data_IF_709337816275
#
_entry.id   IF_709337816275
#
_cell.length_a   1.000
_cell.length_b   1.000
_cell.length_c   1.000
_cell.angle_alpha   90.00
_cell.angle_beta   90.00
_cell.angle_gamma   90.00
#
_symmetry.space_group_name_H-M   'P 1'
#
loop_
_entity.id
_entity.type
_entity.pdbx_description
1 polymer ?
#
# COMPACT_ATOMS: atom_id res chain seq x y z
N UNK A 1 11.87 17.88 10.70
CA UNK A 1 11.41 18.83 9.80
C UNK A 1 11.45 18.34 8.15
N UNK A 2 10.46 16.91 8.42
CA UNK A 2 10.59 16.22 7.35
C UNK A 2 10.15 17.33 5.69
N UNK A 3 10.71 17.00 4.84
CA UNK A 3 10.72 17.96 3.49
C UNK A 3 10.23 17.09 2.83
N UNK A 4 8.72 16.93 1.99
CA UNK A 4 7.79 15.73 2.20
C UNK A 4 7.56 16.47 0.57
N UNK A 5 8.03 16.38 -0.44
CA UNK A 5 8.01 17.15 -1.98
C UNK A 5 7.89 15.78 -2.54
N UNK A 6 7.77 14.89 -2.18
CA UNK A 6 7.74 13.41 -3.23
C UNK A 6 6.92 12.18 -2.48
N UNK A 7 5.60 11.86 -2.80
CA UNK A 7 4.96 10.65 -2.19
C UNK A 7 5.10 9.74 -3.10
N UNK A 8 5.67 9.01 -3.04
CA UNK A 8 5.62 7.22 -4.03
C UNK A 8 4.18 6.67 -3.76
N UNK A 9 3.84 5.92 -4.89
CA UNK A 9 2.25 5.50 -4.84
C UNK A 9 2.10 4.21 -4.07
N UNK A 10 1.69 3.80 -3.60
CA UNK A 10 0.69 2.95 -2.30
C UNK A 10 0.38 1.16 -3.56
N UNK A 11 0.85 0.03 -2.88
CA UNK A 11 0.43 -1.27 -3.76
C UNK A 11 -0.40 -2.40 -3.00
N UNK A 12 -1.43 -2.80 -3.79
CA UNK A 12 -2.26 -3.99 -2.89
C UNK A 12 -2.89 -4.71 -4.15
N UNK A 13 -3.07 -6.24 -3.58
CA UNK A 13 -3.70 -7.21 -4.71
C UNK A 13 -4.30 -7.90 -3.50
N UNK A 14 -5.38 -8.62 -3.70
CA UNK A 14 -5.71 -10.00 -3.04
C UNK A 14 -6.91 -10.51 -3.81
N UNK A 15 -6.87 -12.10 -4.60
CA UNK A 15 -8.16 -12.25 -5.14
C UNK A 15 -8.31 -13.56 -5.11
N UNK A 16 -9.52 -14.71 -3.85
CA UNK A 16 -9.65 -15.71 -3.30
C UNK A 16 -10.82 -16.64 -4.36
N UNK A 17 -10.56 -17.45 -5.07
CA UNK A 17 -12.17 -17.78 -6.30
C UNK A 17 -12.41 -19.11 -5.54
N UNK A 18 -13.93 -19.48 -4.99
CA UNK A 18 -14.55 -20.59 -5.04
C UNK A 18 -15.14 -21.20 -6.48
N UNK A 19 -16.26 -22.61 -5.71
CA UNK A 19 -16.53 -22.92 -7.45
C UNK A 19 -16.94 -22.19 -8.20
N UNK A 20 -17.14 -21.84 -9.05
CA UNK A 20 -17.64 -21.08 -10.35
C UNK A 20 -17.03 -21.72 -11.68
N UNK A 21 -18.24 -21.80 -12.61
CA UNK A 21 -17.42 -22.37 -13.73
C UNK A 21 -16.07 -21.26 -14.50
N UNK A 22 -15.46 -22.06 -15.01
CA UNK A 22 -13.80 -21.31 -15.21
C UNK A 22 -14.41 -19.75 -15.66
N UNK A 23 -15.70 -19.76 -16.72
CA UNK A 23 -15.71 -18.55 -17.63
C UNK A 23 -16.43 -17.65 -16.85
N UNK A 24 -17.07 -17.93 -15.49
CA UNK A 24 -18.02 -16.29 -14.53
C UNK A 24 -16.57 -16.37 -13.64
N UNK A 25 -16.16 -17.64 -13.35
CA UNK A 25 -14.79 -17.64 -12.15
C UNK A 25 -13.85 -16.13 -12.65
N UNK A 26 -13.61 -16.34 -13.73
CA UNK A 26 -12.70 -15.25 -14.72
C UNK A 26 -13.33 -14.41 -14.80
N UNK A 27 -14.67 -13.95 -14.81
CA UNK A 27 -15.50 -12.84 -14.82
C UNK A 27 -15.63 -12.35 -13.50
N UNK A 28 -15.81 -12.77 -12.78
CA UNK A 28 -15.68 -12.32 -11.35
C UNK A 28 -14.54 -12.05 -10.93
N UNK A 29 -13.83 -12.97 -11.42
CA UNK A 29 -12.04 -11.88 -11.02
C UNK A 29 -11.80 -10.92 -11.26
N UNK A 30 -11.80 -11.06 -12.82
CA UNK A 30 -11.58 -9.70 -13.62
C UNK A 30 -12.40 -8.42 -12.91
N UNK A 31 -13.64 -8.74 -12.62
CA UNK A 31 -14.54 -7.91 -11.70
C UNK A 31 -14.31 -7.09 -10.66
N UNK A 32 -13.94 -8.30 -9.98
CA UNK A 32 -12.96 -7.96 -8.89
C UNK A 32 -11.84 -7.22 -8.50
N UNK A 33 -10.93 -7.77 -9.32
CA UNK A 33 -9.98 -7.07 -9.47
C UNK A 33 -9.74 -5.51 -10.20
N UNK A 34 -11.06 -5.37 -10.88
CA UNK A 34 -10.96 -4.10 -11.14
C UNK A 34 -11.45 -3.31 -10.10
N UNK A 35 -12.77 -3.88 -9.37
CA UNK A 35 -13.00 -3.01 -8.34
C UNK A 35 -12.25 -2.92 -7.30
N UNK A 36 -10.97 -3.94 -6.89
CA UNK A 36 -10.08 -3.77 -5.68
C UNK A 36 -8.85 -2.79 -6.01
N UNK A 37 -9.26 -2.46 -7.36
CA UNK A 37 -8.08 -1.52 -8.14
C UNK A 37 -8.49 -0.32 -8.11
N UNK A 38 -10.28 0.24 -8.17
CA UNK A 38 -11.02 1.60 -7.86
C UNK A 38 -11.00 1.98 -6.72
N UNK A 39 -10.62 0.96 -5.65
CA UNK A 39 -10.36 1.07 -4.12
C UNK A 39 -9.33 1.42 -3.73
N UNK A 40 -8.45 0.91 -4.22
CA UNK A 40 -7.42 1.50 -4.34
C UNK A 40 -6.38 2.65 -4.68
N UNK A 41 -6.94 3.36 -5.67
CA UNK A 41 -7.14 4.50 -6.53
C UNK A 41 -7.59 5.23 -5.19
N UNK A 42 -9.18 5.25 -4.84
CA UNK A 42 -9.55 6.02 -3.96
C UNK A 42 -8.97 5.90 -2.86
N UNK A 43 -8.14 5.28 -1.83
CA UNK A 43 -7.36 5.48 -0.51
C UNK A 43 -6.11 6.40 -1.14
N UNK A 44 -5.65 5.94 -1.76
CA UNK A 44 -4.58 6.40 -1.99
C UNK A 44 -4.97 8.23 -2.33
N UNK A 45 -5.94 8.67 -3.26
CA UNK A 45 -6.30 9.93 -3.44
C UNK A 45 -6.81 10.86 -1.94
N UNK A 46 -7.41 9.75 -1.38
CA UNK A 46 -8.04 10.64 0.27
C UNK A 46 -6.77 10.49 1.30
N UNK A 47 -5.52 9.72 0.92
CA UNK A 47 -4.41 9.51 1.89
C UNK A 47 -3.59 11.14 1.48
N UNK A 48 -3.87 11.33 -0.20
CA UNK A 48 -3.01 12.62 -0.62
C UNK A 48 -3.77 13.78 0.02
N UNK A 49 -5.49 14.19 -0.01
CA UNK A 49 -6.49 15.16 -0.08
C UNK A 49 -5.87 15.60 1.35
N UNK A 50 -6.14 14.28 2.33
CA UNK A 50 -6.02 14.68 3.99
C UNK A 50 -4.53 14.97 4.04
N UNK A 51 -3.63 14.60 3.84
CA UNK A 51 -2.35 14.66 4.01
C UNK A 51 -2.47 16.47 3.50
N UNK A 52 -2.54 16.83 2.59
CA UNK A 52 -2.13 18.19 1.85
C UNK A 52 -3.55 19.28 3.16
N UNK A 53 -4.69 18.60 3.63
CA UNK A 53 -4.98 19.36 4.38
C UNK A 53 -4.48 19.54 6.18
N UNK A 54 -3.85 18.53 6.78
CA UNK A 54 -3.22 18.16 8.11
C UNK A 54 -2.48 16.97 7.94
N UNK A 55 -1.13 16.93 7.27
CA UNK A 55 0.10 15.93 7.57
C UNK A 55 -0.17 14.56 8.77
N UNK A 56 0.02 15.78 9.79
CA UNK A 56 -0.27 15.26 11.28
C UNK A 56 -1.59 14.25 11.30
N UNK A 57 -2.44 14.42 10.91
CA UNK A 57 -3.68 13.88 11.22
C UNK A 57 -3.93 13.51 10.34
N UNK A 58 -3.58 13.24 9.17
CA UNK A 58 -3.56 12.03 8.22
C UNK A 58 -2.42 10.77 8.42
N UNK A 59 -1.37 11.64 9.16
CA UNK A 59 -0.81 10.19 9.67
C UNK A 59 -1.06 9.41 10.45
N UNK A 60 -1.74 9.74 11.86
CA UNK A 60 -2.57 9.80 12.50
C UNK A 60 -3.87 8.71 12.05
N UNK A 61 -4.30 9.17 11.33
CA UNK A 61 -5.76 8.35 10.77
C UNK A 61 -5.17 7.32 9.91
N UNK A 62 -4.43 7.15 9.32
CA UNK A 62 -3.62 5.79 8.23
C UNK A 62 -2.93 5.08 9.26
N UNK A 63 -2.61 5.04 10.56
CA UNK A 63 -1.80 4.89 11.37
C UNK A 63 -2.67 3.48 11.77
N UNK A 64 -4.34 4.33 12.24
CA UNK A 64 -5.46 3.47 13.06
C UNK A 64 -6.01 2.08 12.25
N UNK A 65 -5.36 1.18 12.39
CA UNK A 65 -5.77 -0.27 11.31
C UNK A 65 -7.54 -0.37 11.60
N UNK A 66 -7.99 0.14 12.56
CA UNK A 66 -9.56 0.46 12.44
C UNK A 66 -10.25 1.25 11.44
N UNK A 67 -9.31 2.28 10.62
CA UNK A 67 -10.20 3.35 9.93
C UNK A 67 -10.32 2.82 8.14
N UNK A 68 -11.30 2.44 8.15
CA UNK A 68 -11.93 1.82 6.69
C UNK A 68 -11.44 2.71 5.61
N UNK A 69 -11.31 3.70 5.63
CA UNK A 69 -10.45 5.01 4.99
C UNK A 69 -9.23 4.29 4.17
N UNK A 70 -8.34 4.02 5.32
CA UNK A 70 -6.84 3.84 4.49
C UNK A 70 -6.18 2.38 5.07
N UNK A 71 -7.50 1.35 5.92
CA UNK A 71 -7.25 0.06 5.52
C UNK A 71 -8.74 -0.76 5.84
N UNK A 72 -8.48 -1.57 4.75
CA UNK A 72 -9.85 -2.39 4.73
C UNK A 72 -9.35 -3.78 4.93
N UNK A 73 -8.56 -4.09 5.70
CA UNK A 73 -7.74 -5.77 5.52
C UNK A 73 -6.69 -5.87 4.47
N UNK A 74 -7.83 -6.19 3.48
CA UNK A 74 -6.77 -6.44 2.19
C UNK A 74 -5.91 -5.29 1.89
N UNK A 75 -6.73 -4.34 1.55
CA UNK A 75 -5.81 -2.97 1.12
C UNK A 75 -5.55 -1.77 2.37
N UNK A 76 -4.11 -1.52 2.33
CA UNK A 76 -4.19 -0.58 3.74
C UNK A 76 -3.23 0.70 3.01
N UNK A 77 -2.90 1.97 3.27
CA UNK A 77 -2.23 2.81 3.03
C UNK A 77 -0.64 2.65 3.71
N UNK A 78 0.22 3.03 3.06
CA UNK A 78 1.74 3.28 4.41
C UNK A 78 2.45 4.40 3.24
N UNK A 79 2.75 5.38 4.05
CA UNK A 79 3.82 6.82 3.32
C UNK A 79 5.16 6.31 4.27
N UNK A 80 5.79 6.54 3.05
CA UNK A 80 7.40 6.95 3.46
C UNK A 80 7.80 8.37 3.13
N UNK A 81 8.50 8.26 3.86
CA UNK A 81 9.50 10.06 3.45
C UNK A 81 10.52 9.88 2.22
N UNK A 82 10.71 11.03 1.58
CA UNK A 82 11.48 11.11 1.17
C UNK A 82 12.80 9.91 0.64
N UNK A 83 13.30 10.16 1.97
CA UNK A 83 14.71 9.52 2.43
C UNK A 83 14.19 7.22 2.10
N UNK A 84 13.42 6.96 2.76
CA UNK A 84 12.83 5.51 2.65
C UNK A 84 12.56 5.49 3.82
N UNK A 85 12.35 6.22 5.03
CA UNK A 85 11.61 6.05 6.05
C UNK A 85 10.14 6.04 5.90
N UNK A 86 9.70 4.83 6.71
CA UNK A 86 8.53 4.43 6.70
C UNK A 86 7.66 5.51 7.72
N UNK A 87 6.32 6.25 7.87
CA UNK A 87 6.55 7.42 8.82
C UNK A 87 4.74 7.36 8.84
N UNK A 88 3.95 6.70 7.98
CA UNK A 88 3.28 6.05 8.61
C UNK A 88 2.56 4.79 7.91
N UNK A 89 1.35 3.93 8.27
CA UNK A 89 1.49 2.28 7.85
C UNK A 89 0.26 1.87 8.44
N UNK A 90 -0.93 1.08 7.67
CA UNK A 90 -2.01 0.95 8.43
C UNK A 90 -2.24 0.05 8.60
N UNK A 91 -1.65 -0.96 8.12
CA UNK A 91 -1.78 -2.81 8.65
C UNK A 91 -0.84 -2.81 9.68
N UNK A 92 0.65 -2.84 9.78
CA UNK A 92 1.34 -2.58 10.24
C UNK A 92 2.32 -1.27 10.95
N UNK A 93 1.39 -0.88 12.02
CA UNK A 93 2.33 0.66 12.37
C UNK A 93 3.30 0.49 13.41
N UNK A 94 3.97 -0.57 14.13
CA UNK A 94 5.32 -0.57 14.23
C UNK A 94 6.57 -0.96 13.47
N UNK A 95 6.05 -0.71 12.18
CA UNK A 95 6.99 -0.37 10.56
C UNK A 95 7.32 0.93 11.05
N UNK A 96 6.79 2.10 11.54
CA UNK A 96 6.83 3.82 11.99
C UNK A 96 8.12 3.34 12.17
N UNK A 97 9.10 4.31 11.58
CA UNK A 97 10.77 5.00 11.71
C UNK A 97 11.36 3.81 11.20
N UNK A 98 11.01 2.29 10.74
CA UNK A 98 12.05 1.52 9.82
C UNK A 98 12.82 2.34 8.64
N UNK A 99 13.62 1.97 8.34
CA UNK A 99 14.10 2.30 6.69
C UNK A 99 13.80 1.40 6.08
N UNK A 100 13.34 1.58 4.79
CA UNK A 100 12.68 0.48 3.82
C UNK A 100 14.09 -0.03 3.27
N UNK A 101 15.41 0.58 3.04
CA UNK A 101 16.88 -0.08 2.82
C UNK A 101 17.62 -1.33 3.73
N UNK A 102 16.69 -1.36 4.55
CA UNK A 102 16.91 -2.32 5.74
C UNK A 102 15.63 -3.47 5.04
N UNK A 103 14.85 -3.34 4.62
CA UNK A 103 13.71 -4.30 4.16
C UNK A 103 14.16 -5.27 2.82
N UNK A 104 13.44 -6.38 3.04
CA UNK A 104 13.90 -7.19 1.90
C UNK A 104 12.47 -7.82 1.59
N UNK A 105 11.84 -8.37 0.43
CA UNK A 105 10.91 -8.65 0.30
C UNK A 105 10.91 -10.34 0.68
N UNK A 106 9.88 -11.02 0.40
CA UNK A 106 9.75 -12.79 0.26
C UNK A 106 10.33 -13.17 -0.37
N UNK A 107 10.74 -12.17 -1.54
CA UNK A 107 12.21 -13.04 -3.13
C UNK A 107 13.04 -12.28 -2.81
N UNK A 108 13.47 -11.89 -2.08
CA UNK A 108 14.63 -11.75 -2.05
C UNK A 108 15.14 -10.14 -2.23
N UNK A 109 14.21 -9.12 -2.71
CA UNK A 109 14.07 -7.92 -3.52
C UNK A 109 14.50 -6.72 -2.26
N UNK A 110 14.97 -6.01 -2.44
CA UNK A 110 15.62 -4.81 -1.08
C UNK A 110 14.14 -3.81 -1.75
N UNK A 111 13.63 -3.26 -0.47
CA UNK A 111 12.51 -2.25 -0.68
C UNK A 111 12.90 -0.84 -0.90
N UNK A 112 13.86 -0.71 -0.36
CA UNK A 112 14.78 0.77 -0.51
C UNK A 112 14.77 1.04 -2.18
N UNK A 113 15.50 -0.13 -2.65
CA UNK A 113 15.63 -0.10 -4.29
C UNK A 113 14.54 -0.10 -4.99
N UNK A 114 13.78 -0.92 -4.60
CA UNK A 114 11.97 -0.67 -5.70
C UNK A 114 11.22 0.96 -5.47
N UNK A 115 11.52 1.58 -4.20
CA UNK A 115 11.31 2.85 -4.03
C UNK A 115 12.41 3.85 -4.82
N UNK A 116 13.19 3.42 -4.57
CA UNK A 116 14.59 4.77 -4.95
C UNK A 116 14.08 4.53 -6.50
N UNK A 117 13.93 3.33 -7.23
CA UNK A 117 13.61 3.25 -8.75
C UNK A 117 12.07 3.80 -9.58
N UNK A 118 11.67 3.99 -8.72
CA UNK A 118 10.40 4.64 -8.96
C UNK A 118 9.62 5.93 -8.25
N UNK A 119 11.00 6.17 -7.01
CA UNK A 119 10.06 7.73 -7.02
C UNK A 119 10.35 8.97 -7.65
N UNK A 120 9.04 9.30 -7.74
CA UNK A 120 8.92 10.17 -8.93
C UNK A 120 7.69 11.48 -8.72
N UNK A 121 7.69 12.43 -8.74
CA UNK A 121 6.74 14.01 -8.71
C UNK A 121 5.59 12.96 -9.49
N UNK A 122 5.20 12.55 -9.98
CA UNK A 122 4.15 11.77 -10.52
C UNK A 122 3.53 10.72 -10.13
N UNK A 123 4.37 10.45 -8.92
CA UNK A 123 3.92 8.83 -8.48
C UNK A 123 4.27 7.77 -9.92
N UNK A 124 4.40 6.42 -8.99
CA UNK A 124 4.15 5.16 -9.66
C UNK A 124 3.35 4.03 -9.28
N UNK A 125 2.82 3.56 -10.02
CA UNK A 125 1.93 2.23 -10.08
C UNK A 125 3.08 1.35 -9.84
N UNK A 126 3.40 0.36 -8.90
CA UNK A 126 4.23 -0.65 -9.24
C UNK A 126 3.36 -2.17 -8.60
N UNK A 127 4.21 -3.19 -9.11
CA UNK A 127 3.69 -4.77 -8.84
C UNK A 127 5.05 -4.84 -7.89
N UNK A 128 5.01 -5.37 -6.59
CA UNK A 128 5.89 -6.02 -5.82
C UNK A 128 5.42 -7.26 -5.24
N UNK A 129 5.97 -7.34 -4.41
CA UNK A 129 5.79 -8.99 -3.36
C UNK A 129 5.92 -8.23 -1.72
N UNK A 130 4.44 -8.22 -1.62
CA UNK A 130 5.01 -8.36 0.42
C UNK A 130 4.16 -9.55 1.09
N UNK A 131 4.99 -9.54 2.28
CA UNK A 131 4.20 -11.45 3.13
C UNK A 131 3.28 -10.75 3.86
N UNK A 132 2.58 -11.59 3.22
CA UNK A 132 0.96 -11.43 4.07
C UNK A 132 0.84 -12.01 5.76
N UNK A 133 0.94 -10.98 6.29
CA UNK A 133 0.82 -11.57 7.72
C UNK A 133 0.44 -12.59 8.21
N UNK A 134 -1.13 -12.71 7.68
CA UNK A 134 -2.19 -13.43 7.85
C UNK A 134 -2.04 -15.55 7.10
N UNK A 135 -1.06 -15.37 6.51
CA UNK A 135 -1.57 -16.69 6.35
C UNK A 135 -0.01 -17.29 5.66
N UNK A 136 1.58 -16.84 5.66
CA UNK A 136 2.40 -17.15 5.56
C UNK A 136 3.01 -17.58 4.27
N UNK A 137 2.04 -17.35 3.46
CA UNK A 137 2.03 -17.05 1.68
C UNK A 137 2.14 -15.82 0.94
N UNK A 138 2.37 -15.46 0.01
CA UNK A 138 2.38 -14.59 -0.79
C UNK A 138 1.16 -13.52 -0.80
N UNK A 139 1.52 -12.15 -0.74
CA UNK A 139 0.26 -11.26 -1.20
C UNK A 139 0.01 -11.42 -2.97
#
# INVERSE_FOLDING_TARGET
>A
MYNVKTLAALVVVAVAASSVSLAEAYSEFSAYTNIRQDVAYQMVDNAIAAFEMDMNTAFADIQNPDNALYNDVELYVFVLDSDGTIVAHGASPDLVGTDTHDLTDGRGANVGDLFDAHLSAEGAWIEYYWPNPATETDE
#
